data_IF_948401006163
#
_entry.id   IF_948401006163
#
_cell.length_a   1.000
_cell.length_b   1.000
_cell.length_c   1.000
_cell.angle_alpha   90.00
_cell.angle_beta   90.00
_cell.angle_gamma   90.00
#
_symmetry.space_group_name_H-M   'P 1'
#
loop_
_entity.id
_entity.type
_entity.pdbx_description
1 polymer ?
#
# COMPACT_ATOMS: atom_id res chain seq x y z
N UNK A 1 -1.39 2.20 21.05
CA UNK A 1 -0.43 2.73 21.63
C UNK A 1 -0.57 4.13 20.97
N UNK A 2 0.13 5.09 22.03
CA UNK A 2 0.27 6.54 22.04
C UNK A 2 1.41 7.64 21.38
N UNK A 3 1.71 7.57 19.81
CA UNK A 3 2.62 8.12 19.60
C UNK A 3 3.01 10.01 19.79
N UNK A 4 3.76 10.33 20.60
CA UNK A 4 3.95 11.31 20.99
C UNK A 4 5.64 12.08 19.98
N UNK A 5 5.27 12.58 18.54
CA UNK A 5 6.02 12.75 17.80
C UNK A 5 6.53 14.10 18.38
N UNK A 6 7.94 13.51 19.14
CA UNK A 6 9.23 15.05 19.21
C UNK A 6 9.62 15.58 18.14
N UNK A 7 10.14 16.96 18.24
CA UNK A 7 10.00 18.02 17.44
C UNK A 7 11.51 17.67 16.93
N UNK A 8 11.53 17.14 15.59
CA UNK A 8 12.63 17.14 14.47
C UNK A 8 11.75 16.83 13.18
N UNK A 9 11.66 18.00 12.03
CA UNK A 9 11.19 18.24 10.74
C UNK A 9 10.00 17.70 10.37
N UNK A 10 9.38 18.38 11.32
CA UNK A 10 7.43 18.32 11.06
C UNK A 10 6.58 18.05 9.95
N UNK A 11 7.63 18.73 8.54
CA UNK A 11 6.54 19.27 7.64
C UNK A 11 6.27 17.97 6.48
N UNK A 12 7.59 16.63 6.67
CA UNK A 12 7.68 15.76 5.62
C UNK A 12 6.31 14.44 5.77
N UNK A 13 6.44 14.37 7.16
CA UNK A 13 5.92 12.93 7.41
C UNK A 13 3.93 12.78 7.30
N UNK A 14 3.81 13.69 7.58
CA UNK A 14 2.16 14.46 7.66
C UNK A 14 1.51 14.67 6.44
N UNK A 15 1.99 15.92 5.59
CA UNK A 15 1.61 15.94 4.03
C UNK A 15 1.09 15.31 3.25
N UNK A 16 1.64 13.52 3.42
CA UNK A 16 0.87 12.40 2.18
C UNK A 16 -0.50 12.02 3.16
N UNK A 17 -1.42 12.18 3.79
CA UNK A 17 -2.31 11.60 4.40
C UNK A 17 -3.60 11.67 3.69
N UNK A 18 -4.60 10.96 3.35
CA UNK A 18 -5.36 11.34 2.51
C UNK A 18 -6.95 10.47 3.70
N UNK A 19 -7.63 11.42 3.89
CA UNK A 19 -9.10 11.35 4.83
C UNK A 19 -10.12 11.33 3.82
N UNK A 20 -11.21 10.88 3.35
CA UNK A 20 -12.28 10.75 2.51
C UNK A 20 -12.84 12.15 2.76
N UNK A 21 -13.48 12.56 2.07
CA UNK A 21 -14.08 13.85 1.67
C UNK A 21 -15.09 14.26 2.19
N UNK A 22 -15.50 15.15 3.25
CA UNK A 22 -16.22 15.89 4.95
C UNK A 22 -16.05 14.67 5.87
N UNK A 23 -14.99 13.50 5.63
CA UNK A 23 -14.98 12.77 7.05
C UNK A 23 -13.54 13.46 7.31
N UNK A 24 -13.91 13.48 9.07
CA UNK A 24 -12.28 13.89 9.76
C UNK A 24 -12.36 14.99 10.98
N UNK A 25 -11.46 15.09 11.67
CA UNK A 25 -12.00 16.11 12.81
C UNK A 25 -12.03 17.61 12.52
N UNK A 26 -12.51 18.14 12.91
CA UNK A 26 -12.69 19.53 12.81
C UNK A 26 -11.36 20.14 13.34
N UNK A 27 -10.76 21.28 12.66
CA UNK A 27 -9.22 22.05 12.65
C UNK A 27 -9.78 22.28 14.42
N UNK A 28 -8.40 22.19 15.10
CA UNK A 28 -8.11 22.25 16.11
C UNK A 28 -8.34 20.99 17.15
N UNK A 29 -8.97 19.99 16.64
CA UNK A 29 -9.38 18.80 17.40
C UNK A 29 -8.18 17.94 18.13
N UNK A 30 -8.00 17.50 18.94
CA UNK A 30 -7.33 16.51 19.15
C UNK A 30 -7.15 15.09 18.84
N UNK A 31 -6.64 14.56 18.09
CA UNK A 31 -6.11 13.36 17.42
C UNK A 31 -5.57 12.48 18.33
N UNK A 32 -6.08 11.16 18.68
CA UNK A 32 -4.80 10.05 18.62
C UNK A 32 -4.91 8.96 17.65
N UNK A 33 -3.66 9.20 17.16
CA UNK A 33 -2.99 7.93 15.95
C UNK A 33 -3.20 6.52 16.21
N UNK A 34 -3.75 6.05 15.89
CA UNK A 34 -3.51 4.19 15.96
C UNK A 34 -3.08 3.33 14.81
N UNK A 35 -1.66 2.72 15.43
CA UNK A 35 -1.24 1.87 14.05
C UNK A 35 -1.82 0.56 14.62
N UNK A 36 -2.25 -0.11 13.29
CA UNK A 36 -2.77 -1.64 13.62
C UNK A 36 -1.75 -2.44 12.67
N UNK A 37 -1.33 -3.71 13.00
CA UNK A 37 -0.48 -4.41 12.53
C UNK A 37 -0.63 -5.92 12.48
N UNK A 38 -0.67 -6.29 11.73
CA UNK A 38 -0.89 -8.14 11.30
C UNK A 38 0.46 -8.77 11.75
N UNK A 39 -0.03 -9.87 12.32
CA UNK A 39 1.43 -10.25 12.81
C UNK A 39 1.17 -12.16 11.65
N UNK A 40 0.12 -11.64 11.40
CA UNK A 40 0.03 -13.90 10.65
C UNK A 40 0.44 -13.29 9.21
N UNK A 41 1.10 -12.13 8.82
CA UNK A 41 1.82 -11.52 7.56
C UNK A 41 0.22 -11.40 6.93
N UNK A 42 -0.58 -11.47 6.67
CA UNK A 42 -1.55 -11.27 6.14
C UNK A 42 -1.64 -9.57 5.57
N UNK A 43 -2.36 -9.68 4.79
CA UNK A 43 -2.76 -7.74 4.25
C UNK A 43 -3.96 -7.57 5.48
N UNK A 44 -3.58 -5.94 5.75
CA UNK A 44 -4.31 -5.08 6.52
C UNK A 44 -5.55 -5.14 5.47
N UNK A 45 -7.13 -4.80 6.07
CA UNK A 45 -8.17 -5.06 5.66
C UNK A 45 -8.25 -3.34 4.80
N UNK A 46 -7.54 -2.39 5.19
CA UNK A 46 -7.81 -0.84 5.12
C UNK A 46 -6.52 -0.40 4.98
N UNK A 47 -5.18 -1.04 4.39
CA UNK A 47 -4.38 -0.85 4.51
C UNK A 47 -3.56 0.65 4.76
N UNK A 48 -2.78 1.08 4.91
CA UNK A 48 -1.96 2.78 5.12
C UNK A 48 -1.27 2.71 3.62
N UNK A 49 -0.55 1.99 3.15
CA UNK A 49 0.21 2.01 2.23
C UNK A 49 -0.35 1.49 0.51
N UNK A 50 -1.74 1.45 0.91
CA UNK A 50 -2.59 0.90 -0.30
C UNK A 50 -2.00 0.33 -1.54
N UNK A 51 -1.15 -0.95 -1.22
CA UNK A 51 -0.97 -1.47 -2.10
C UNK A 51 -1.45 -2.75 -3.00
N UNK A 52 -1.32 -3.39 -3.71
CA UNK A 52 -1.92 -4.29 -4.01
C UNK A 52 -1.35 -5.33 -3.08
N UNK A 53 -2.44 -6.41 -3.24
CA UNK A 53 -2.29 -7.90 -2.20
C UNK A 53 -0.88 -8.77 -2.63
N UNK A 54 -0.50 -8.25 -4.08
CA UNK A 54 0.73 -8.73 -4.58
C UNK A 54 1.80 -8.15 -5.24
N UNK A 55 2.96 -8.12 -5.08
CA UNK A 55 4.20 -7.46 -5.59
C UNK A 55 5.62 -8.16 -5.15
N UNK A 56 6.27 -7.26 -5.97
CA UNK A 56 8.03 -8.35 -6.76
C UNK A 56 8.55 -8.32 -5.05
N UNK A 57 8.38 -8.06 -3.57
CA UNK A 57 9.18 -8.40 -2.71
C UNK A 57 8.14 -9.85 -1.79
N UNK A 58 9.28 -10.40 -1.26
CA UNK A 58 8.65 -11.80 -0.59
C UNK A 58 7.40 -11.46 0.62
N UNK A 59 8.00 -10.68 1.32
CA UNK A 59 7.43 -9.93 2.47
C UNK A 59 6.22 -8.41 1.82
N UNK A 60 5.77 -8.55 0.55
CA UNK A 60 4.85 -7.85 0.34
C UNK A 60 3.64 -7.59 0.84
N UNK A 61 2.83 -8.36 1.24
CA UNK A 61 1.78 -8.94 2.17
C UNK A 61 1.97 -8.28 3.64
N UNK A 62 2.80 -8.39 4.30
CA UNK A 62 3.45 -7.75 5.58
C UNK A 62 3.25 -6.67 5.53
N UNK A 63 4.24 -5.88 4.47
CA UNK A 63 4.22 -4.91 4.35
C UNK A 63 2.70 -4.05 4.04
N UNK A 64 1.80 -4.67 3.27
CA UNK A 64 0.76 -4.59 3.34
C UNK A 64 -0.36 -4.84 4.92
N UNK A 65 0.05 -5.24 5.83
CA UNK A 65 -0.33 -5.67 6.98
C UNK A 65 -0.48 -4.53 8.16
N UNK A 66 0.30 -3.15 7.31
CA UNK A 66 0.16 -1.73 8.43
C UNK A 66 -1.68 -1.23 7.60
N UNK A 67 -2.11 -1.54 9.24
CA UNK A 67 -3.32 -0.07 9.43
C UNK A 67 -3.04 0.80 10.14
N UNK A 68 -3.41 2.34 9.37
CA UNK A 68 -3.71 3.67 9.97
C UNK A 68 -4.55 4.21 10.61
N UNK A 69 -5.21 4.24 11.75
CA UNK A 69 -6.19 4.45 11.79
C UNK A 69 -6.25 6.30 12.85
N UNK A 70 -6.95 7.37 12.54
CA UNK A 70 -7.24 8.04 13.99
C UNK A 70 -8.72 8.10 14.40
N UNK A 71 -8.17 8.30 15.89
CA UNK A 71 -9.66 8.57 16.81
C UNK A 71 -9.70 10.05 17.29
N UNK A 72 -10.11 10.36 17.62
CA UNK A 72 -10.74 11.84 18.01
C UNK A 72 -12.40 11.76 18.99
N UNK A 73 -12.53 12.50 19.37
CA UNK A 73 -14.01 13.44 19.72
C UNK A 73 -14.74 14.62 19.32
N UNK A 74 -16.16 13.86 18.94
CA UNK A 74 -17.01 14.92 17.93
C UNK A 74 -17.20 16.02 19.34
N UNK A 75 -17.69 17.49 18.66
CA UNK A 75 -18.18 18.01 19.40
C UNK A 75 -19.41 17.65 20.64
N UNK A 76 -19.85 16.77 20.44
CA UNK A 76 -20.84 16.10 21.22
C UNK A 76 -20.10 14.67 22.26
N UNK A 77 -18.66 14.39 22.37
CA UNK A 77 -18.30 14.01 22.83
C UNK A 77 -18.29 12.49 22.73
N UNK A 78 -18.48 12.23 21.72
CA UNK A 78 -18.86 10.83 21.07
C UNK A 78 -17.67 10.89 20.19
N UNK A 79 -16.95 9.01 20.19
CA UNK A 79 -15.63 9.07 19.81
C UNK A 79 -15.84 8.26 18.13
N UNK A 80 -15.29 9.02 17.64
CA UNK A 80 -15.28 9.07 16.15
C UNK A 80 -14.07 8.18 15.78
N UNK A 81 -13.78 7.44 14.65
CA UNK A 81 -12.74 6.82 14.14
C UNK A 81 -12.58 6.64 12.26
N UNK A 82 -11.91 6.96 11.81
CA UNK A 82 -11.41 6.61 10.70
C UNK A 82 -10.28 6.25 10.04
N UNK A 83 -9.62 5.84 9.00
CA UNK A 83 -8.79 5.25 8.66
C UNK A 83 -8.07 6.10 7.37
N UNK A 84 -6.81 6.61 7.33
CA UNK A 84 -5.98 6.88 7.07
C UNK A 84 -5.14 6.45 6.15
N UNK A 85 -4.94 6.80 5.11
CA UNK A 85 -4.47 6.18 3.74
C UNK A 85 -3.11 6.86 3.39
N UNK A 86 -2.56 6.23 1.95
CA UNK A 86 -1.36 7.10 1.47
C UNK A 86 -1.65 7.90 0.63
N UNK A 87 -1.71 9.61 0.18
CA UNK A 87 -2.76 9.95 -1.03
C UNK A 87 -1.65 9.64 -2.20
N UNK A 88 -0.26 9.61 -2.24
CA UNK A 88 0.39 9.22 -2.99
C UNK A 88 1.17 8.16 -3.28
N UNK A 89 0.61 7.12 -3.55
CA UNK A 89 1.03 5.57 -3.92
C UNK A 89 2.53 5.58 -5.19
N UNK A 90 2.08 6.91 -6.18
CA UNK A 90 2.69 6.36 -7.38
C UNK A 90 3.61 7.55 -7.80
N UNK A 91 4.68 8.22 -6.85
CA UNK A 91 5.29 9.67 -7.19
C UNK A 91 6.11 8.60 -7.84
N UNK A 92 6.65 8.85 -9.31
CA UNK A 92 7.41 8.67 -10.34
C UNK A 92 8.89 8.93 -9.44
N UNK A 93 9.50 7.45 -9.17
CA UNK A 93 10.47 7.33 -8.33
C UNK A 93 11.43 7.09 -9.71
N UNK A 94 12.43 7.40 -9.81
CA UNK A 94 13.43 7.56 -10.43
C UNK A 94 13.89 6.64 -11.85
N UNK A 95 13.77 7.14 -12.56
CA UNK A 95 14.67 6.14 -13.94
C UNK A 95 16.41 5.79 -13.19
N UNK A 96 16.63 4.60 -12.88
CA UNK A 96 17.17 3.69 -12.93
C UNK A 96 17.05 3.16 -11.28
N UNK A 97 16.10 3.12 -11.08
CA UNK A 97 15.79 2.50 -9.78
C UNK A 97 14.76 0.93 -9.84
N UNK A 98 15.20 -0.18 -8.97
CA UNK A 98 14.77 -1.64 -9.63
C UNK A 98 12.94 -0.84 -9.52
N UNK A 99 12.82 -2.04 -10.24
CA UNK A 99 10.88 -2.59 -10.09
C UNK A 99 10.27 -2.58 -8.55
N UNK A 100 9.38 -2.61 -8.98
CA UNK A 100 8.29 -2.31 -7.42
C UNK A 100 8.73 -1.42 -6.08
N UNK A 101 9.34 -0.66 -6.27
CA UNK A 101 9.99 0.27 -5.08
C UNK A 101 8.65 1.78 -5.07
N UNK A 102 7.23 1.18 -4.21
CA UNK A 102 6.41 1.88 -4.49
C UNK A 102 6.36 3.05 -2.98
N UNK A 103 6.15 3.79 -2.62
CA UNK A 103 6.09 4.89 -1.45
C UNK A 103 5.60 4.14 -0.43
N UNK A 104 4.56 3.20 -1.19
CA UNK A 104 3.45 2.64 0.13
C UNK A 104 4.31 1.63 0.63
N UNK A 105 4.96 0.92 -0.35
CA UNK A 105 6.04 -0.51 0.13
C UNK A 105 6.47 -0.07 1.44
N UNK A 106 7.40 0.97 0.70
CA UNK A 106 8.87 1.69 1.82
C UNK A 106 8.04 1.70 2.84
N UNK A 107 7.16 3.06 3.00
CA UNK A 107 6.65 3.42 4.31
C UNK A 107 6.45 2.07 5.29
N UNK A 108 4.89 1.17 4.80
CA UNK A 108 4.61 0.39 5.80
C UNK A 108 5.68 -0.74 6.01
N UNK A 109 6.68 -0.68 5.25
CA UNK A 109 8.12 -1.64 5.73
C UNK A 109 8.53 -1.10 7.01
N UNK A 110 9.09 0.16 6.55
CA UNK A 110 9.56 0.87 7.47
C UNK A 110 9.04 1.23 9.26
N UNK A 111 7.39 1.60 9.48
CA UNK A 111 6.84 1.47 10.24
C UNK A 111 6.67 0.17 11.00
N UNK A 112 6.54 -0.70 10.21
CA UNK A 112 6.47 -2.32 10.76
C UNK A 112 7.81 -2.38 11.44
N UNK A 113 9.06 -2.32 10.81
CA UNK A 113 10.35 -3.01 11.64
C UNK A 113 10.13 -1.56 12.59
N UNK A 114 10.05 -0.15 12.64
CA UNK A 114 10.17 0.60 13.69
C UNK A 114 9.71 0.17 14.81
N UNK A 115 7.88 -0.38 14.72
CA UNK A 115 7.27 -0.85 15.81
C UNK A 115 7.72 -2.32 16.14
N UNK A 116 8.11 -2.94 15.45
CA UNK A 116 7.79 -4.50 16.23
C UNK A 116 9.74 -4.32 16.44
N UNK A 117 10.15 -3.66 16.73
CA UNK A 117 12.00 -3.70 16.72
C UNK A 117 12.76 -4.09 16.09
N UNK A 118 12.35 -4.57 14.58
CA UNK A 118 13.44 -5.32 13.85
C UNK A 118 14.37 -5.19 13.28
N UNK A 119 15.57 -5.52 13.37
CA UNK A 119 16.72 -4.85 12.69
C UNK A 119 16.54 -6.02 11.36
N UNK A 120 16.51 -5.08 10.30
CA UNK A 120 16.01 -5.87 8.62
C UNK A 120 17.31 -5.89 7.71
N UNK A 121 18.23 -5.28 8.55
CA UNK A 121 19.82 -5.04 7.61
C UNK A 121 19.26 -3.95 6.25
N UNK A 122 17.86 -3.38 6.28
CA UNK A 122 17.83 -3.37 4.93
C UNK A 122 18.24 -1.91 3.95
N UNK A 123 18.87 -0.98 5.09
CA UNK A 123 20.00 -0.29 4.73
C UNK A 123 20.86 -0.58 3.46
N UNK A 124 21.78 -1.85 3.59
CA UNK A 124 22.94 -1.73 2.46
C UNK A 124 22.43 -2.65 1.26
N UNK A 125 21.11 -3.18 1.27
CA UNK A 125 20.26 -4.05 0.54
C UNK A 125 19.39 -3.16 -0.35
N UNK A 126 19.25 -2.38 0.48
CA UNK A 126 17.75 -1.32 -0.32
C UNK A 126 18.21 -0.25 0.73
N UNK A 127 18.82 0.95 0.52
CA UNK A 127 19.11 2.58 0.65
C UNK A 127 18.39 2.94 0.59
N UNK A 128 16.66 2.80 0.17
CA UNK A 128 15.38 3.64 -0.34
C UNK A 128 15.00 3.46 0.52
N UNK A 129 15.09 2.08 1.59
CA UNK A 129 14.14 2.20 2.33
C UNK A 129 14.63 3.11 3.69
N UNK A 130 13.49 3.61 3.85
CA UNK A 130 13.50 4.67 5.17
C UNK A 130 13.48 4.13 7.03
N UNK A 131 15.11 4.53 7.22
CA UNK A 131 15.27 4.29 8.54
C UNK A 131 14.53 4.69 9.18
N UNK A 132 13.27 4.72 10.08
CA UNK A 132 12.73 5.79 11.13
C UNK A 132 13.26 4.88 13.01
N UNK A 133 14.58 4.13 12.80
CA UNK A 133 15.17 3.56 13.61
C UNK A 133 14.33 2.77 14.85
N UNK A 134 14.85 2.74 15.68
CA UNK A 134 13.80 1.60 16.64
C UNK A 134 12.86 2.47 17.59
N UNK A 135 11.47 2.15 17.88
CA UNK A 135 10.42 2.70 18.82
C UNK A 135 10.88 2.10 20.02
N UNK A 136 11.04 2.73 20.68
CA UNK A 136 10.63 2.90 22.11
C UNK A 136 9.13 2.30 22.67
N UNK A 137 8.41 1.04 22.80
CA UNK A 137 7.64 0.20 22.87
C UNK A 137 6.80 0.25 24.35
N UNK A 138 6.14 0.40 24.57
CA UNK A 138 5.15 0.11 25.96
C UNK A 138 4.03 -0.64 25.58
N UNK A 139 4.25 -2.69 25.68
CA UNK A 139 3.28 -2.81 25.71
C UNK A 139 2.14 -2.43 27.22
N UNK A 140 1.09 -2.97 26.84
CA UNK A 140 0.03 -2.71 27.70
C UNK A 140 -0.99 -3.51 26.94
N UNK A 141 -1.39 -4.82 28.32
CA UNK A 141 -1.91 -5.68 28.26
C UNK A 141 -3.49 -5.51 29.70
N UNK A 142 -4.43 -5.63 28.98
CA UNK A 142 -5.52 -5.19 29.75
C UNK A 142 -6.03 -6.53 29.73
N UNK A 143 -6.45 -7.26 31.46
CA UNK A 143 -7.23 -8.53 31.59
C UNK A 143 -8.29 -8.51 32.04
N UNK A 144 -8.89 -8.53 31.41
CA UNK A 144 -10.34 -8.45 31.27
C UNK A 144 -11.04 -8.55 32.15
N UNK A 145 -10.87 -10.19 32.92
CA UNK A 145 -11.54 -10.48 33.79
C UNK A 145 -10.86 -10.22 35.34
N UNK A 146 -9.82 -9.51 35.41
CA UNK A 146 -9.15 -8.82 36.83
C UNK A 146 -9.63 -7.50 36.60
N UNK A 147 -10.17 -6.88 35.69
CA UNK A 147 -9.95 -5.47 35.52
C UNK A 147 -8.31 -4.99 36.16
N UNK A 148 -7.89 -5.54 35.47
CA UNK A 148 -5.68 -5.03 35.46
C UNK A 148 -5.27 -4.58 34.33
N UNK A 149 -4.58 -3.17 34.28
CA UNK A 149 -4.04 -2.99 33.41
C UNK A 149 -2.56 -2.93 33.72
N UNK A 150 -1.90 -3.87 32.77
CA UNK A 150 -0.28 -4.03 33.35
C UNK A 150 0.29 -3.31 32.22
N UNK A 151 1.42 -2.69 32.23
CA UNK A 151 2.17 -2.09 31.34
C UNK A 151 3.52 -1.95 31.54
N UNK A 152 4.30 -2.61 30.29
CA UNK A 152 5.77 -3.01 30.30
C UNK A 152 6.30 -2.37 29.32
N UNK A 153 7.94 -1.79 29.13
CA UNK A 153 8.30 -1.19 28.64
C UNK A 153 8.73 -2.67 27.61
N UNK A 154 8.75 -2.90 26.19
CA UNK A 154 9.38 -4.10 25.98
C UNK A 154 10.80 -3.70 25.22
N UNK A 155 11.48 -4.61 25.86
CA UNK A 155 13.11 -4.66 25.65
C UNK A 155 13.12 -5.06 24.01
N UNK A 156 14.18 -3.26 23.42
CA UNK A 156 14.58 -3.62 22.02
C UNK A 156 15.47 -5.38 21.65
N UNK A 157 14.75 -6.13 21.71
CA UNK A 157 15.40 -7.73 21.31
C UNK A 157 15.89 -7.30 19.99
N UNK A 158 15.79 -6.34 18.87
CA UNK A 158 16.38 -6.56 17.98
C UNK A 158 16.49 -7.53 17.02
N UNK A 159 15.23 -8.08 16.89
CA UNK A 159 15.20 -9.40 16.45
C UNK A 159 15.49 -9.27 15.26
N UNK A 160 16.53 -9.99 14.54
CA UNK A 160 16.60 -10.44 13.59
C UNK A 160 16.05 -10.88 12.91
N UNK A 161 15.78 -10.40 11.48
CA UNK A 161 14.88 -10.54 10.93
C UNK A 161 15.11 -10.97 9.02
N UNK A 162 15.28 -11.83 8.34
CA UNK A 162 15.48 -12.14 6.96
C UNK A 162 15.35 -10.95 6.10
N UNK A 163 16.45 -10.49 5.64
CA UNK A 163 16.01 -9.61 4.26
C UNK A 163 15.07 -9.86 3.36
N UNK A 164 14.01 -9.18 2.98
CA UNK A 164 12.96 -9.51 2.23
C UNK A 164 13.77 -9.94 0.79
N UNK A 165 13.71 -10.78 -0.44
CA UNK A 165 14.09 -11.47 -1.51
C UNK A 165 13.48 -10.62 -2.69
N UNK A 166 14.10 -9.83 -3.15
CA UNK A 166 13.79 -9.10 -4.61
C UNK A 166 13.57 -10.37 -5.39
N UNK A 167 12.16 -10.69 -6.04
CA UNK A 167 11.64 -11.45 -7.06
C UNK A 167 10.95 -12.65 -5.81
N UNK A 168 9.78 -12.06 -5.82
CA UNK A 168 8.83 -13.13 -6.06
C UNK A 168 9.17 -14.11 -7.49
N UNK A 169 9.03 -14.76 -8.00
CA UNK A 169 8.88 -15.44 -9.21
C UNK A 169 8.14 -15.10 -10.24
N UNK A 170 8.19 -14.21 -11.12
CA UNK A 170 7.23 -13.49 -11.70
C UNK A 170 6.38 -14.52 -12.00
N UNK A 171 6.32 -15.76 -12.74
CA UNK A 171 5.42 -16.67 -12.69
C UNK A 171 4.80 -17.06 -11.54
N UNK A 172 5.53 -16.96 -10.44
CA UNK A 172 4.02 -17.40 -8.97
C UNK A 172 3.48 -16.32 -8.66
N UNK A 173 3.96 -14.79 -9.29
CA UNK A 173 3.13 -13.54 -9.01
C UNK A 173 1.72 -13.92 -10.25
N UNK A 174 2.30 -14.10 -11.75
CA UNK A 174 1.38 -14.32 -12.16
C UNK A 174 0.21 -15.97 -12.25
N UNK A 175 1.25 -16.56 -11.39
CA UNK A 175 -0.42 -17.85 -10.87
C UNK A 175 -0.98 -17.19 -9.80
N UNK A 176 -0.56 -16.68 -9.34
CA UNK A 176 -1.51 -16.03 -8.07
C UNK A 176 -2.51 -15.00 -8.66
N UNK A 177 -1.98 -14.19 -9.47
CA UNK A 177 -2.82 -13.54 -10.16
C UNK A 177 -3.83 -14.22 -11.18
N UNK A 178 -3.43 -15.38 -11.53
CA UNK A 178 -4.64 -16.24 -12.96
C UNK A 178 -4.91 -16.99 -11.50
N UNK A 179 -5.24 -17.56 -10.59
CA UNK A 179 -5.67 -18.21 -9.76
C UNK A 179 -6.72 -17.28 -9.45
N UNK A 180 -6.67 -15.67 -8.93
CA UNK A 180 -7.68 -14.83 -8.63
C UNK A 180 -8.71 -14.32 -9.68
N UNK A 181 -8.51 -15.25 -10.75
CA UNK A 181 -9.28 -14.85 -12.55
C UNK A 181 -8.25 -14.10 -13.33
N UNK A 182 -7.50 -13.73 -13.07
CA UNK A 182 -7.23 -12.75 -14.37
C UNK A 182 -6.82 -13.86 -15.39
N UNK A 183 -7.06 -12.65 -16.53
CA UNK A 183 -7.05 -13.67 -17.81
C UNK A 183 -5.70 -12.85 -18.58
N UNK A 184 -4.75 -13.86 -19.38
CA UNK A 184 -3.82 -13.20 -19.91
C UNK A 184 -2.32 -12.67 -19.58
N UNK A 185 -2.34 -13.30 -18.00
CA UNK A 185 -1.11 -12.81 -17.99
C UNK A 185 0.05 -13.10 -18.22
N UNK A 186 0.58 -11.96 -18.74
CA UNK A 186 2.22 -11.56 -19.53
C UNK A 186 2.91 -11.17 -18.39
N UNK A 187 4.27 -12.47 -18.48
CA UNK A 187 5.60 -12.20 -17.97
C UNK A 187 6.34 -11.00 -18.48
N UNK A 188 7.53 -10.79 -17.54
CA UNK A 188 8.70 -10.15 -18.12
C UNK A 188 9.48 -10.86 -18.98
N UNK A 189 9.73 -12.15 -19.27
CA UNK A 189 10.68 -13.04 -19.53
C UNK A 189 10.38 -13.76 -20.64
N UNK A 190 8.73 -13.32 -21.21
CA UNK A 190 8.48 -13.95 -22.21
C UNK A 190 8.22 -12.78 -23.21
N UNK A 191 8.86 -13.04 -24.42
CA UNK A 191 9.52 -11.61 -25.46
C UNK A 191 8.14 -12.09 -26.48
N UNK A 192 7.17 -13.33 -26.57
CA UNK A 192 5.97 -13.28 -27.34
C UNK A 192 4.96 -13.61 -26.84
N UNK A 193 3.96 -13.36 -25.97
CA UNK A 193 3.09 -13.36 -25.19
C UNK A 193 2.19 -12.87 -26.78
N UNK A 194 1.08 -13.28 -26.90
CA UNK A 194 0.07 -12.66 -27.83
C UNK A 194 -0.07 -11.30 -27.73
N UNK A 195 -0.23 -10.42 -28.72
CA UNK A 195 0.00 -9.42 -29.27
C UNK A 195 -1.22 -8.32 -28.28
N UNK A 196 -1.08 -7.50 -27.20
CA UNK A 196 -2.07 -6.45 -26.75
C UNK A 196 -3.28 -6.41 -27.56
N UNK A 197 -4.65 -6.99 -27.71
CA UNK A 197 -5.63 -7.09 -28.49
C UNK A 197 -5.96 -7.98 -29.37
N UNK A 198 -5.55 -9.23 -28.78
CA UNK A 198 -6.40 -10.83 -29.40
C UNK A 198 -7.75 -10.49 -29.11
N UNK A 199 -8.49 -10.62 -30.45
CA UNK A 199 -9.93 -10.17 -30.52
C UNK A 199 -10.47 -11.20 -29.61
N UNK A 200 -10.78 -10.77 -28.23
CA UNK A 200 -12.00 -11.19 -27.44
C UNK A 200 -13.27 -10.78 -28.40
N UNK A 201 -14.17 -11.37 -28.90
CA UNK A 201 -15.34 -11.26 -29.79
C UNK A 201 -16.47 -10.75 -29.59
N UNK A 202 -16.49 -10.64 -28.16
CA UNK A 202 -17.33 -10.40 -27.24
C UNK A 202 -17.26 -9.47 -26.12
N UNK A 203 -16.22 -8.66 -26.13
CA UNK A 203 -15.80 -8.05 -24.77
C UNK A 203 -15.63 -6.06 -25.23
N UNK A 204 -15.79 -5.47 -24.43
CA UNK A 204 -15.28 -3.82 -24.85
C UNK A 204 -14.10 -3.61 -25.09
N UNK A 205 -13.31 -3.39 -26.00
CA UNK A 205 -12.21 -3.97 -26.09
C UNK A 205 -10.99 -2.68 -25.41
N UNK A 206 -10.52 -3.72 -24.06
CA UNK A 206 -9.80 -2.99 -23.28
C UNK A 206 -8.35 -2.75 -24.27
N UNK A 207 -7.94 -1.77 -24.80
CA UNK A 207 -6.43 -1.14 -25.69
C UNK A 207 -5.51 -1.16 -24.62
N UNK A 208 -5.79 -1.21 -23.38
CA UNK A 208 -4.92 -1.14 -22.34
C UNK A 208 -4.75 -2.28 -21.41
N UNK A 209 -3.77 -2.52 -20.33
CA UNK A 209 -3.58 -3.38 -19.46
C UNK A 209 -4.72 -3.34 -18.46
N UNK A 210 -5.06 -4.25 -17.51
CA UNK A 210 -6.01 -3.54 -16.49
C UNK A 210 -5.60 -2.43 -15.64
N UNK A 211 -4.71 -2.69 -15.42
CA UNK A 211 -3.14 -2.01 -14.30
C UNK A 211 -3.56 -0.42 -14.75
N UNK A 212 -3.08 -0.40 -16.21
CA UNK A 212 -2.90 1.29 -16.90
C UNK A 212 -4.51 1.92 -17.55
N UNK A 213 -5.33 0.82 -17.59
CA UNK A 213 -7.00 0.95 -17.58
C UNK A 213 -7.05 1.62 -16.26
N UNK A 214 -7.67 1.03 -15.11
CA UNK A 214 -8.06 1.36 -13.96
C UNK A 214 -7.08 2.67 -13.87
N UNK A 215 -5.85 2.31 -13.70
CA UNK A 215 -5.56 3.73 -13.42
C UNK A 215 -5.06 5.11 -13.92
N UNK A 216 -6.17 5.31 -15.35
CA UNK A 216 -6.26 6.24 -16.46
C UNK A 216 -7.68 6.85 -15.79
N UNK A 217 -8.80 5.94 -15.40
CA UNK A 217 -10.36 6.04 -15.26
C UNK A 217 -10.41 5.98 -14.00
N UNK A 218 -9.59 5.80 -12.82
CA UNK A 218 -10.05 5.87 -11.66
C UNK A 218 -8.55 7.70 -11.01
N UNK A 219 -7.51 7.35 -11.54
CA UNK A 219 -6.64 7.96 -11.48
C UNK A 219 -6.80 9.53 -12.23
N UNK A 220 -7.26 10.02 -13.34
CA UNK A 220 -7.97 10.91 -14.14
C UNK A 220 -6.54 11.59 -14.24
N UNK A 221 -5.64 10.25 -14.67
CA UNK A 221 -4.37 11.10 -15.25
C UNK A 221 -4.23 10.71 -16.41
N UNK A 222 -4.26 12.18 -17.22
CA UNK A 222 -4.61 12.27 -18.99
C UNK A 222 -3.05 11.52 -19.88
N UNK A 223 -2.02 11.13 -18.88
CA UNK A 223 -0.99 10.19 -19.81
C UNK A 223 -0.68 9.34 -18.90
N UNK A 224 -0.18 8.14 -19.47
CA UNK A 224 0.49 7.12 -19.53
C UNK A 224 0.72 6.03 -20.31
N UNK A 225 0.91 6.24 -21.51
CA UNK A 225 0.58 5.17 -22.27
C UNK A 225 0.78 3.57 -22.14
N UNK A 226 -0.06 2.80 -22.49
CA UNK A 226 0.34 1.54 -21.62
C UNK A 226 1.13 0.61 -23.00
N UNK A 227 2.46 1.15 -23.18
CA UNK A 227 3.74 1.13 -24.23
C UNK A 227 4.06 -0.80 -23.75
N UNK A 228 4.17 -1.37 -24.93
CA UNK A 228 4.72 -2.72 -24.66
C UNK A 228 6.60 -2.69 -24.43
N UNK A 229 7.04 -2.99 -23.00
CA UNK A 229 8.36 -2.59 -23.37
C UNK A 229 9.22 -3.64 -24.45
N UNK A 230 9.82 -3.10 -25.51
CA UNK A 230 11.06 -4.21 -26.67
C UNK A 230 11.15 -5.24 -26.26
N UNK A 231 10.75 -6.19 -26.87
CA UNK A 231 11.22 -7.58 -26.34
C UNK A 231 10.62 -8.34 -25.63
N UNK A 232 9.49 -7.78 -24.52
CA UNK A 232 8.64 -8.15 -23.65
C UNK A 232 7.34 -8.00 -23.74
N UNK A 233 6.65 -9.32 -23.12
CA UNK A 233 5.10 -8.88 -23.33
C UNK A 233 4.49 -7.82 -22.03
N UNK A 234 5.53 -7.32 -21.41
CA UNK A 234 4.65 -6.56 -20.00
C UNK A 234 4.97 -4.88 -20.41
N UNK A 235 3.79 -4.38 -20.03
CA UNK A 235 4.11 -3.16 -20.39
C UNK A 235 5.22 -2.47 -19.52
N UNK A 236 5.41 -1.10 -19.73
CA UNK A 236 6.54 -0.41 -19.20
C UNK A 236 6.39 0.18 -17.57
N UNK A 237 4.84 0.36 -17.40
CA UNK A 237 4.44 0.77 -16.30
C UNK A 237 4.04 -0.19 -15.25
N UNK A 238 3.35 -1.27 -15.68
CA UNK A 238 3.64 -2.68 -14.85
C UNK A 238 5.15 -3.11 -14.38
N UNK A 239 6.04 -2.92 -15.53
CA UNK A 239 7.56 -3.66 -15.33
C UNK A 239 8.29 -2.13 -14.16
N UNK A 240 7.59 -0.87 -14.29
CA UNK A 240 8.01 -0.33 -13.00
C UNK A 240 7.49 -0.34 -11.90
N UNK A 241 6.68 -1.08 -11.92
CA UNK A 241 5.73 -1.71 -10.58
C UNK A 241 5.96 -2.39 -9.98
N UNK A 242 7.24 -3.07 -10.69
CA UNK A 242 6.99 -4.71 -10.83
C UNK A 242 5.65 -5.66 -10.53
N UNK A 243 5.09 -5.55 -11.26
CA UNK A 243 3.76 -6.67 -11.16
C UNK A 243 3.36 -6.94 -12.82
N UNK A 244 2.82 -8.43 -12.54
CA UNK A 244 2.56 -8.71 -14.01
C UNK A 244 1.58 -7.97 -14.92
N UNK A 245 1.69 -8.07 -16.25
CA UNK A 245 0.76 -7.34 -16.53
C UNK A 245 -0.27 -7.96 -17.23
N UNK A 246 -1.44 -7.79 -17.00
CA UNK A 246 -2.76 -8.53 -17.25
C UNK A 246 -4.11 -8.21 -17.95
N UNK A 247 -4.47 -8.80 -18.57
CA UNK A 247 -5.66 -8.07 -19.51
C UNK A 247 -7.25 -9.09 -19.67
N UNK A 248 -7.38 -8.87 -18.30
CA UNK A 248 -9.01 -9.41 -18.03
C UNK A 248 -9.96 -8.94 -18.63
N UNK A 249 -11.01 -9.55 -18.90
CA UNK A 249 -12.72 -8.95 -19.58
C UNK A 249 -12.97 -8.11 -18.39
N UNK A 250 -13.65 -6.94 -19.08
CA UNK A 250 -14.04 -5.96 -17.70
C UNK A 250 -15.48 -6.72 -16.80
N UNK A 251 -16.41 -7.13 -17.58
CA UNK A 251 -16.99 -8.37 -16.57
C UNK A 251 -16.33 -9.22 -15.21
N UNK A 252 -15.28 -9.73 -15.40
CA UNK A 252 -14.44 -10.66 -14.63
C UNK A 252 -13.98 -9.63 -13.85
N UNK A 253 -13.27 -9.29 -14.25
CA UNK A 253 -12.40 -8.07 -13.31
C UNK A 253 -13.68 -7.31 -12.61
N UNK A 254 -14.89 -6.85 -12.79
CA UNK A 254 -15.98 -6.04 -11.82
C UNK A 254 -16.72 -7.00 -11.01
N UNK A 255 -16.76 -8.58 -11.52
CA UNK A 255 -17.15 -9.69 -10.66
C UNK A 255 -16.09 -10.12 -9.75
N UNK A 256 -14.77 -10.09 -9.37
CA UNK A 256 -14.08 -10.36 -8.64
C UNK A 256 -13.65 -9.27 -7.86
N UNK A 257 -13.67 -8.83 -6.58
CA UNK A 257 -13.47 -8.16 -5.96
C UNK A 257 -11.72 -8.13 -5.22
N UNK A 258 -11.37 -9.42 -5.38
CA UNK A 258 -9.91 -10.19 -4.96
C UNK A 258 -8.88 -9.87 -6.11
N UNK A 259 -9.37 -9.71 -7.73
CA UNK A 259 -8.90 -9.68 -8.67
C UNK A 259 -8.53 -8.43 -8.42
N UNK A 260 -9.80 -7.36 -8.51
CA UNK A 260 -9.79 -5.88 -8.11
C UNK A 260 -8.67 -5.20 -7.50
N UNK A 261 -8.72 -5.83 -6.13
CA UNK A 261 -7.44 -5.63 -4.82
C UNK A 261 -6.23 -6.24 -5.15
N UNK A 262 -5.77 -7.08 -5.78
CA UNK A 262 -4.33 -7.81 -6.06
C UNK A 262 -4.02 -6.59 -7.65
N UNK A 263 -5.17 -6.40 -8.58
CA UNK A 263 -4.75 -5.48 -9.73
C UNK A 263 -4.38 -4.21 -9.15
N UNK A 264 -5.13 -3.49 -8.17
CA UNK A 264 -5.12 -1.89 -8.18
C UNK A 264 -4.83 -1.65 -6.58
N UNK A 265 -4.41 -0.52 -6.28
CA UNK A 265 -4.44 -0.01 -5.17
C UNK A 265 -6.08 0.61 -4.83
N UNK A 266 -6.48 -0.01 -3.36
CA UNK A 266 -7.88 0.08 -3.34
C UNK A 266 -9.08 1.26 -2.77
N UNK A 267 -7.96 2.60 -1.91
CA UNK A 267 -8.68 3.80 -2.49
C UNK A 267 -8.69 4.24 -3.18
N UNK A 268 -8.96 3.80 -4.49
CA UNK A 268 -9.49 4.46 -5.82
C UNK A 268 -10.81 4.49 -5.91
N UNK A 269 -11.13 3.22 -4.92
CA UNK A 269 -12.81 2.86 -5.60
C UNK A 269 -13.86 4.15 -4.89
N UNK A 270 -13.64 4.77 -3.87
CA UNK A 270 -14.18 5.98 -3.36
C UNK A 270 -14.60 7.30 -3.90
N UNK A 271 -13.51 7.64 -5.13
CA UNK A 271 -13.99 8.91 -5.47
C UNK A 271 -14.89 9.21 -6.26
N UNK A 272 -15.91 10.11 -5.16
CA UNK A 272 -16.98 11.59 -5.76
C UNK A 272 -15.56 12.19 -6.16
N UNK A 273 -16.26 13.47 -7.03
CA UNK A 273 -15.29 14.91 -7.54
C UNK A 273 -14.43 15.56 -6.07
N UNK A 274 -13.23 16.00 -6.70
CA UNK A 274 -12.70 16.23 -5.49
C UNK A 274 -12.69 18.28 -6.04
N UNK A 275 -13.06 18.49 -4.14
CA UNK A 275 -12.46 19.84 -4.22
C UNK A 275 -11.67 19.76 -2.82
N UNK A 276 -10.68 20.89 -2.04
CA UNK A 276 -10.05 21.43 -1.44
C UNK A 276 -9.86 20.22 -0.11
N UNK A 277 -8.83 19.49 -0.07
CA UNK A 277 -8.95 18.72 1.22
C UNK A 277 -8.41 19.79 2.41
N UNK A 278 -8.43 20.04 3.83
CA UNK A 278 -8.06 21.29 4.73
C UNK A 278 -6.81 20.20 4.57
N UNK A 279 -5.64 21.19 5.34
CA UNK A 279 -4.70 20.53 5.50
C UNK A 279 -5.07 20.31 7.21
N UNK A 280 -4.72 18.79 7.80
CA UNK A 280 -4.93 18.92 9.04
C UNK A 280 -3.90 19.18 9.85
N UNK A 281 -3.77 20.31 10.77
CA UNK A 281 -2.99 21.25 11.11
C UNK A 281 -3.12 20.37 12.86
N UNK A 282 -2.09 19.54 13.06
CA UNK A 282 -2.33 18.48 14.37
C UNK A 282 -1.19 19.95 15.08
N UNK A 283 -2.57 20.46 15.96
CA UNK A 283 -1.70 21.63 17.43
C UNK A 283 -0.97 20.28 18.27
N UNK A 284 0.30 20.43 18.61
CA UNK A 284 0.67 19.55 19.82
C UNK A 284 0.61 20.71 20.96
#
# INVERSE_FOLDING_TARGET
MVLNFYRQDRSRLLTNFYLPKGVGPPVGTNIHVIIEIRLDGQPHEISHGLQATTGPMSDFDEACGVGLRIEWKDPQSQWMQEYVQMRQQYNRHDTGKPPGRTQGYLRSTGFRAMLLQEHRGLHHLFPWISDYGIAKVKKITIEHLTQTIKSELLATTGNARPTPLYYQDERAQAQTMQALGAQQTALSSQPNYPPVGANFRNSTRKVKCDWCHYSQVIAGRAEKDCVKVDGKSICGNCTKQGRPCHYTNATTMNASRALQRASFTTAESTRGPQRCVPRLLIQY
#
